data_IF_205799819875
#
_entry.id   IF_205799819875
#
_cell.length_a   1.000
_cell.length_b   1.000
_cell.length_c   1.000
_cell.angle_alpha   90.00
_cell.angle_beta   90.00
_cell.angle_gamma   90.00
#
_symmetry.space_group_name_H-M   'P 1'
#
loop_
_entity.id
_entity.type
_entity.pdbx_description
1 polymer ?
#
# COMPACT_ATOMS: atom_id res chain seq x y z
N UNK A 1 11.21 11.20 5.26
CA UNK A 1 10.62 10.57 4.45
C UNK A 1 9.90 11.43 3.48
N UNK A 2 8.79 11.89 3.79
CA UNK A 2 7.98 12.48 3.23
C UNK A 2 8.13 13.70 2.22
N UNK A 3 9.18 14.30 2.53
CA UNK A 3 10.16 15.55 1.76
C UNK A 3 10.63 15.22 0.53
N UNK A 4 10.83 13.64 0.68
CA UNK A 4 11.63 12.90 -0.07
C UNK A 4 10.84 12.72 -1.12
N UNK A 5 9.99 12.00 -0.89
CA UNK A 5 8.53 11.29 -1.89
C UNK A 5 7.92 11.99 -2.35
N UNK A 6 7.36 13.37 -2.10
CA UNK A 6 7.36 14.95 -2.40
C UNK A 6 7.83 14.80 -3.70
N UNK A 7 9.09 15.22 -3.18
CA UNK A 7 10.45 15.89 -4.24
C UNK A 7 10.21 14.37 -5.56
N UNK A 8 10.45 13.33 -5.16
CA UNK A 8 10.85 12.31 -6.07
C UNK A 8 9.33 12.53 -7.27
N UNK A 9 8.37 12.72 -5.89
CA UNK A 9 7.07 12.87 -7.33
C UNK A 9 6.93 13.92 -8.11
N UNK A 10 7.03 14.85 -7.45
CA UNK A 10 5.90 16.29 -8.24
C UNK A 10 7.41 17.25 -8.63
N UNK A 11 8.34 17.00 -8.49
CA UNK A 11 9.67 17.92 -9.00
C UNK A 11 10.09 17.54 -10.51
N UNK A 12 10.27 18.21 -11.27
CA UNK A 12 10.43 18.38 -12.57
C UNK A 12 11.40 16.75 -13.19
N UNK A 13 12.32 17.08 -12.50
CA UNK A 13 13.17 15.85 -12.65
C UNK A 13 12.81 14.46 -11.56
N UNK A 14 11.80 14.70 -10.51
CA UNK A 14 11.89 13.81 -10.07
C UNK A 14 11.24 12.34 -10.55
N UNK A 15 11.55 11.00 -9.63
CA UNK A 15 11.04 9.87 -10.89
C UNK A 15 10.09 9.51 -11.05
N UNK A 16 8.82 10.25 -10.71
CA UNK A 16 7.97 9.90 -11.42
C UNK A 16 7.12 10.68 -12.39
N UNK A 17 7.41 11.59 -12.58
CA UNK A 17 8.08 12.72 -13.71
C UNK A 17 8.32 11.62 -15.02
N UNK A 18 9.62 11.47 -14.70
CA UNK A 18 10.33 9.95 -15.59
C UNK A 18 9.50 9.29 -15.92
N UNK A 19 8.69 8.40 -14.94
CA UNK A 19 7.38 7.80 -14.91
C UNK A 19 6.37 7.96 -16.14
N UNK A 20 5.77 8.95 -15.66
CA UNK A 20 5.01 9.15 -16.42
C UNK A 20 5.45 9.62 -18.09
N UNK A 21 6.64 10.10 -18.16
CA UNK A 21 6.79 10.25 -19.64
C UNK A 21 7.68 9.68 -20.36
N UNK A 22 8.24 7.99 -19.80
CA UNK A 22 8.75 6.78 -20.09
C UNK A 22 7.13 5.94 -20.59
N UNK A 23 6.04 6.17 -19.89
CA UNK A 23 4.96 4.84 -20.04
C UNK A 23 4.48 6.03 -21.25
N UNK A 24 4.17 7.38 -21.23
CA UNK A 24 3.40 7.74 -22.36
C UNK A 24 4.56 7.61 -23.84
N UNK A 25 5.83 7.41 -23.77
CA UNK A 25 6.67 7.17 -24.88
C UNK A 25 6.44 5.81 -25.28
N UNK A 26 6.50 4.84 -24.30
CA UNK A 26 5.83 3.67 -24.50
C UNK A 26 4.91 3.37 -25.10
N UNK A 27 3.50 4.09 -24.96
CA UNK A 27 2.24 4.17 -25.96
C UNK A 27 2.49 4.50 -26.71
N UNK A 28 2.95 5.17 -27.27
CA UNK A 28 2.83 6.14 -28.11
C UNK A 28 4.04 4.93 -29.08
N UNK A 29 4.96 4.26 -28.92
CA UNK A 29 6.07 3.36 -29.73
C UNK A 29 5.44 2.22 -30.06
N UNK A 30 4.21 1.83 -29.08
CA UNK A 30 3.34 0.54 -29.34
C UNK A 30 2.24 0.82 -30.06
N UNK A 31 1.79 1.92 -29.86
CA UNK A 31 0.48 2.11 -30.86
C UNK A 31 -0.80 1.50 -30.65
N UNK A 32 -1.96 0.59 -31.47
CA UNK A 32 -3.06 0.31 -31.09
C UNK A 32 -2.85 -1.17 -30.22
N UNK A 33 -1.35 -1.94 -30.20
CA UNK A 33 -0.74 -2.94 -29.55
C UNK A 33 -0.84 -2.45 -28.42
N UNK A 34 -1.24 -1.42 -27.49
CA UNK A 34 -0.93 -0.86 -26.33
C UNK A 34 -2.38 -0.59 -25.52
N UNK A 35 -3.31 -0.35 -26.73
CA UNK A 35 -4.69 -0.04 -26.31
C UNK A 35 -5.43 -0.78 -25.92
N UNK A 36 -6.08 -0.58 -24.51
CA UNK A 36 -6.36 -1.76 -23.56
C UNK A 36 -5.62 -2.99 -22.99
N UNK A 37 -4.49 -3.33 -23.18
CA UNK A 37 -3.69 -3.90 -22.59
C UNK A 37 -2.91 -4.44 -21.60
N UNK A 38 -2.93 -2.59 -20.94
CA UNK A 38 -2.17 -2.40 -19.65
C UNK A 38 -2.73 -2.43 -18.89
N UNK A 39 -2.71 -2.90 -17.71
CA UNK A 39 -2.96 -2.21 -16.11
C UNK A 39 -2.37 -1.43 -15.23
N UNK A 40 -2.98 -1.06 -14.81
CA UNK A 40 -2.00 -0.53 -13.11
C UNK A 40 -2.50 -1.48 -12.03
N UNK A 41 -1.56 -1.53 -11.36
CA UNK A 41 -1.52 -2.06 -9.84
C UNK A 41 -0.18 -1.54 -9.05
N UNK A 42 -0.56 -0.87 -7.90
CA UNK A 42 0.18 -0.22 -7.17
C UNK A 42 -0.01 -0.76 -5.40
N UNK A 43 1.61 -0.97 -5.23
CA UNK A 43 1.29 -1.93 -4.17
C UNK A 43 2.82 -0.42 -3.14
N UNK A 44 2.53 -0.48 -2.02
CA UNK A 44 3.88 0.22 -0.82
C UNK A 44 3.48 -0.44 0.11
N UNK A 45 4.85 -0.86 0.48
CA UNK A 45 5.32 -1.60 1.87
C UNK A 45 5.77 -0.08 3.16
N UNK A 46 5.36 -0.15 3.90
CA UNK A 46 5.74 1.03 5.26
C UNK A 46 5.85 2.14 4.37
N UNK A 47 6.85 2.71 4.05
CA UNK A 47 7.39 3.98 3.72
C UNK A 47 6.75 4.11 2.06
N UNK A 48 6.15 3.30 1.63
CA UNK A 48 5.89 3.23 0.11
C UNK A 48 4.87 3.47 0.05
N UNK A 49 3.66 3.43 0.93
CA UNK A 49 2.41 4.33 0.86
C UNK A 49 2.94 5.83 1.10
N UNK A 50 3.79 6.61 1.85
CA UNK A 50 3.68 7.86 1.45
C UNK A 50 4.30 8.09 0.10
N UNK A 51 5.00 7.36 -0.36
CA UNK A 51 5.66 7.55 -1.95
C UNK A 51 4.38 7.08 -2.91
N UNK A 52 3.82 6.77 -2.65
CA UNK A 52 2.26 6.41 -3.43
C UNK A 52 1.51 7.24 -3.52
N UNK A 53 1.41 7.84 -1.73
CA UNK A 53 0.44 8.89 -1.91
C UNK A 53 1.04 10.08 -2.42
N UNK A 54 2.32 10.09 -2.52
CA UNK A 54 2.82 11.44 -3.49
C UNK A 54 2.77 11.36 -4.87
N UNK A 55 2.83 10.55 -5.53
CA UNK A 55 3.02 10.00 -6.58
C UNK A 55 1.32 9.66 -7.23
N UNK A 56 0.27 9.70 -6.24
CA UNK A 56 -0.93 9.30 -6.69
C UNK A 56 -1.37 10.12 -8.08
N UNK A 57 -1.35 11.44 -8.33
CA UNK A 57 -1.70 12.29 -9.17
C UNK A 57 -0.48 11.81 -10.60
N UNK A 58 0.41 11.62 -10.76
CA UNK A 58 1.39 10.78 -11.83
C UNK A 58 0.80 10.01 -12.22
N UNK A 59 0.57 9.08 -10.98
CA UNK A 59 -0.16 7.35 -11.21
C UNK A 59 -1.46 7.44 -11.95
N UNK A 60 -2.20 8.13 -11.77
CA UNK A 60 -3.69 8.63 -12.13
C UNK A 60 -3.61 9.44 -13.55
N UNK A 61 -2.59 10.21 -13.81
CA UNK A 61 -2.42 10.89 -15.09
C UNK A 61 -2.38 9.59 -16.22
N UNK A 62 -1.79 8.52 -15.84
CA UNK A 62 -1.22 8.03 -16.90
C UNK A 62 -2.23 7.66 -18.48
N UNK A 63 -3.30 7.38 -18.03
CA UNK A 63 -4.19 7.06 -18.74
C UNK A 63 -4.31 5.43 -19.09
N UNK A 64 -3.89 4.40 -17.92
CA UNK A 64 -4.02 3.20 -17.80
C UNK A 64 -5.10 2.96 -16.88
N UNK A 65 -5.78 1.60 -16.90
CA UNK A 65 -6.76 1.30 -15.81
C UNK A 65 -6.01 0.65 -14.69
N UNK A 66 -6.03 1.96 -13.13
CA UNK A 66 -5.68 1.64 -12.20
C UNK A 66 -6.78 0.95 -11.65
N UNK A 67 -6.14 -0.37 -11.28
CA UNK A 67 -6.96 -1.62 -11.04
C UNK A 67 -6.64 -2.27 -9.26
N UNK A 68 -5.91 -1.51 -9.05
CA UNK A 68 -6.03 -2.19 -7.38
C UNK A 68 -4.42 -1.07 -6.66
N UNK A 69 -4.90 -0.81 -5.74
CA UNK A 69 -3.89 -0.12 -4.55
C UNK A 69 -3.90 -0.87 -3.34
N UNK A 70 -2.22 -0.91 -3.31
CA UNK A 70 -2.38 -2.47 -1.34
C UNK A 70 -1.19 -1.41 -0.71
N UNK A 71 -1.56 -1.84 0.21
CA UNK A 71 -0.47 -0.98 1.24
C UNK A 71 -0.67 -1.92 1.87
N UNK A 72 0.95 -2.37 2.65
CA UNK A 72 1.77 -3.06 3.72
C UNK A 72 2.34 -2.39 4.79
N UNK A 73 1.69 -2.83 5.92
CA UNK A 73 1.99 -2.01 7.01
C UNK A 73 2.25 -0.70 6.73
N UNK A 74 1.24 0.43 6.12
CA UNK A 74 1.77 1.39 5.72
C UNK A 74 1.98 2.66 6.65
N UNK A 75 3.25 3.17 6.42
CA UNK A 75 3.46 3.70 7.66
C UNK A 75 3.09 5.95 7.27
N UNK A 76 2.24 5.81 6.23
CA UNK A 76 1.96 7.13 5.68
C UNK A 76 0.64 7.53 7.10
N UNK A 77 1.01 8.77 7.77
CA UNK A 77 -0.08 9.02 8.80
C UNK A 77 -1.76 9.08 7.94
N UNK A 78 -2.32 9.12 9.04
CA UNK A 78 -3.66 9.61 8.21
C UNK A 78 -4.40 10.71 8.06
N UNK A 79 -3.76 11.73 8.70
CA UNK A 79 -4.07 13.46 8.30
C UNK A 79 -3.39 13.30 6.29
N UNK A 80 -2.43 12.88 6.22
CA UNK A 80 -1.66 12.97 5.07
C UNK A 80 -2.36 12.02 4.24
N UNK A 81 -2.76 10.65 4.34
CA UNK A 81 -3.81 10.26 3.93
C UNK A 81 -5.13 10.58 3.06
N UNK A 82 -5.74 11.37 4.57
CA UNK A 82 -7.10 11.96 3.92
C UNK A 82 -6.61 13.48 3.09
N UNK A 83 -5.86 14.25 3.17
CA UNK A 83 -5.62 15.17 2.38
C UNK A 83 -5.34 14.65 1.23
N UNK A 84 -4.68 13.54 0.52
CA UNK A 84 -3.80 13.61 -0.47
C UNK A 84 -4.50 12.03 -1.39
N UNK A 85 -4.71 11.22 -0.63
CA UNK A 85 -5.17 10.00 -1.34
C UNK A 85 -7.03 9.94 -1.33
N UNK A 86 -7.41 10.40 -0.12
CA UNK A 86 -8.68 10.06 0.28
C UNK A 86 -9.55 10.97 -1.23
N UNK A 87 -9.40 12.47 -1.35
CA UNK A 87 -10.27 12.98 -2.48
C UNK A 87 -10.14 11.74 -3.89
N UNK A 88 -8.90 11.28 -4.12
CA UNK A 88 -8.70 10.46 -5.29
C UNK A 88 -9.53 9.21 -5.32
N UNK A 89 -9.96 8.50 -4.36
CA UNK A 89 -10.87 7.23 -3.60
C UNK A 89 -12.07 8.30 -4.18
N UNK A 90 -12.26 9.31 -3.58
CA UNK A 90 -13.86 10.07 -3.64
C UNK A 90 -14.44 10.23 -5.11
N UNK A 91 -13.12 10.76 -5.92
CA UNK A 91 -13.46 11.47 -6.99
C UNK A 91 -13.56 9.86 -8.23
N UNK A 92 -13.09 9.09 -7.70
CA UNK A 92 -13.28 7.34 -8.30
C UNK A 92 -11.36 7.55 -9.77
N UNK A 93 -10.36 8.13 -9.68
CA UNK A 93 -9.74 8.60 -9.72
C UNK A 93 -8.28 7.50 -9.54
N UNK A 94 -8.50 7.20 -8.26
CA UNK A 94 -7.51 5.74 -7.59
C UNK A 94 -8.63 5.14 -6.86
N UNK A 95 -7.99 3.50 -7.15
CA UNK A 95 -8.88 2.64 -6.33
C UNK A 95 -8.51 2.63 -4.91
N UNK A 96 -9.76 2.65 -4.10
CA UNK A 96 -9.53 2.20 -2.42
C UNK A 96 -8.77 1.06 -2.57
N UNK A 97 -7.58 1.52 -1.42
CA UNK A 97 -6.48 0.45 -0.91
C UNK A 97 -6.74 -0.39 -0.43
N UNK A 98 -6.21 -1.69 -0.03
CA UNK A 98 -6.39 -3.01 0.10
C UNK A 98 -4.91 -2.79 1.51
N UNK A 99 -5.52 -3.01 3.03
CA UNK A 99 -4.46 -2.40 3.76
C UNK A 99 -3.81 -3.83 4.34
N UNK A 100 -2.48 -4.48 4.51
CA UNK A 100 -2.20 -5.19 5.17
C UNK A 100 -1.58 -4.98 6.76
N UNK A 101 -2.23 -5.15 7.43
CA UNK A 101 -2.02 -4.77 9.05
C UNK A 101 -1.60 -5.90 10.02
N UNK A 102 -0.80 -5.50 11.02
CA UNK A 102 -0.46 -6.02 12.46
C UNK A 102 -1.92 -6.04 13.11
N UNK A 103 -2.16 -6.68 13.85
CA UNK A 103 -3.22 -6.74 15.61
C UNK A 103 -2.00 -5.58 15.90
N UNK A 104 -3.53 -5.10 17.14
CA UNK A 104 -3.20 -4.57 18.18
C UNK A 104 -1.62 -5.03 19.22
N UNK A 105 -1.63 -6.38 19.26
CA UNK A 105 -1.22 -7.46 20.19
C UNK A 105 0.07 -7.74 19.39
N UNK A 106 -0.14 -8.11 17.97
CA UNK A 106 1.49 -8.38 16.52
C UNK A 106 2.03 -6.78 16.52
N UNK A 107 1.15 -5.71 16.68
CA UNK A 107 2.05 -4.37 16.40
C UNK A 107 2.96 -4.55 17.85
N UNK A 108 2.56 -4.63 19.07
CA UNK A 108 3.56 -4.67 20.49
C UNK A 108 4.71 -5.35 20.39
N UNK A 109 4.32 -6.91 19.91
CA UNK A 109 5.06 -7.75 19.68
C UNK A 109 6.28 -7.93 18.80
N UNK A 110 6.04 -6.68 17.43
CA UNK A 110 6.71 -6.51 16.76
C UNK A 110 8.08 -5.69 16.79
N UNK A 111 9.51 -6.28 16.62
CA UNK A 111 10.58 -5.94 17.37
C UNK A 111 11.51 -5.70 15.75
N UNK A 112 12.09 -4.17 15.68
CA UNK A 112 13.21 -4.05 14.92
C UNK A 112 14.16 -3.52 15.17
N UNK A 113 14.74 -5.02 14.42
CA UNK A 113 16.69 -4.58 14.78
C UNK A 113 16.93 -4.49 16.03
N UNK A 114 18.24 -3.51 15.74
CA UNK A 114 18.70 -3.05 17.64
C UNK A 114 18.10 -2.43 18.22
N UNK A 115 16.91 -2.17 18.08
CA UNK A 115 15.68 -0.92 18.63
C UNK A 115 15.26 -2.03 19.75
N UNK A 116 14.60 -2.72 19.40
CA UNK A 116 14.01 -3.88 20.18
C UNK A 116 12.10 -3.73 20.32
N UNK A 117 11.59 -2.99 19.17
CA UNK A 117 10.19 -2.58 19.55
C UNK A 117 9.70 -2.46 18.27
N UNK A 118 8.22 -2.14 18.10
CA UNK A 118 7.73 -1.65 16.69
C UNK A 118 8.51 -0.58 16.18
N UNK A 119 8.56 -0.71 14.85
CA UNK A 119 8.35 0.10 13.67
C UNK A 119 7.83 1.47 13.67
N UNK A 120 6.74 0.82 13.66
CA UNK A 120 5.44 1.95 13.46
C UNK A 120 5.16 2.82 14.82
N UNK A 121 5.81 2.19 16.13
CA UNK A 121 5.45 3.00 17.15
C UNK A 121 6.71 4.01 17.33
N UNK A 122 7.94 3.46 16.61
CA UNK A 122 8.99 4.34 16.71
C UNK A 122 8.70 5.50 15.95
N UNK A 123 8.30 5.00 14.43
CA UNK A 123 7.79 6.09 13.09
C UNK A 123 6.90 7.19 14.20
N UNK A 124 5.62 6.77 14.68
CA UNK A 124 4.41 7.56 15.41
C UNK A 124 4.88 8.33 16.66
N UNK A 125 5.92 7.97 17.22
CA UNK A 125 5.97 8.30 18.28
C UNK A 125 7.39 9.77 18.19
N UNK A 126 8.32 9.09 17.50
CA UNK A 126 9.44 9.82 17.12
C UNK A 126 10.21 10.54 16.06
N UNK A 127 9.65 10.35 15.20
CA UNK A 127 9.71 10.99 13.57
C UNK A 127 8.83 11.57 12.87
N UNK A 128 7.45 11.73 13.50
CA UNK A 128 6.29 12.71 12.94
C UNK A 128 5.88 14.18 13.34
N UNK A 129 7.32 14.49 14.10
CA UNK A 129 7.32 15.41 15.01
C UNK A 129 6.30 15.61 16.10
N UNK A 130 5.66 14.99 16.61
CA UNK A 130 4.70 14.51 17.75
C UNK A 130 4.83 12.86 18.06
N UNK A 131 4.47 12.64 19.21
CA UNK A 131 4.25 11.37 20.56
C UNK A 131 2.85 11.09 19.63
N UNK A 132 2.69 9.34 19.73
CA UNK A 132 1.67 8.88 19.38
C UNK A 132 0.57 9.68 17.63
N UNK A 133 1.14 10.21 16.75
CA UNK A 133 1.26 10.34 15.63
C UNK A 133 0.23 9.46 14.86
N UNK A 134 -1.19 9.61 14.11
CA UNK A 134 -2.09 8.22 14.09
C UNK A 134 -1.10 7.61 12.62
N UNK A 135 -1.02 7.08 12.28
CA UNK A 135 -0.32 5.90 11.16
C UNK A 135 -1.47 5.21 10.21
N UNK A 136 -1.59 4.64 9.32
CA UNK A 136 -2.67 3.75 8.53
C UNK A 136 -2.26 2.81 8.98
N UNK A 137 -1.24 2.06 9.13
CA UNK A 137 -0.60 0.72 9.09
C UNK A 137 -0.93 0.35 10.57
N UNK A 138 -1.25 1.10 11.63
CA UNK A 138 -1.94 0.87 12.88
C UNK A 138 -3.35 0.63 13.26
N UNK A 139 -3.82 -0.69 13.68
CA UNK A 139 -4.88 -1.13 13.77
C UNK A 139 -5.55 0.43 14.98
N UNK A 140 -4.67 -0.06 16.12
CA UNK A 140 -5.29 1.43 17.41
C UNK A 140 -6.00 2.48 16.74
N UNK A 141 -4.94 3.05 15.51
CA UNK A 141 -5.55 4.44 15.11
C UNK A 141 -6.84 4.54 14.26
N UNK A 142 -6.89 2.74 13.81
CA UNK A 142 -7.66 3.10 12.40
C UNK A 142 -9.13 3.09 13.63
N UNK A 143 -9.56 2.14 14.73
CA UNK A 143 -10.23 2.23 15.86
C UNK A 143 -10.59 3.28 16.17
N UNK A 144 -9.58 4.57 16.42
CA UNK A 144 -9.80 5.48 17.07
C UNK A 144 -10.83 6.77 15.83
N UNK A 145 -10.76 6.12 14.63
CA UNK A 145 -11.43 7.00 13.38
C UNK A 145 -12.90 5.84 12.60
N UNK A 146 -13.89 5.84 13.31
CA UNK A 146 -14.53 4.86 13.05
C UNK A 146 -14.70 5.23 11.57
N UNK A 147 -15.39 6.46 11.30
CA UNK A 147 -15.54 6.62 9.51
C UNK A 147 -14.48 6.01 8.62
N UNK A 148 -13.12 6.52 8.66
CA UNK A 148 -12.21 6.27 7.86
C UNK A 148 -12.03 4.87 7.86
N UNK A 149 -11.82 3.72 9.03
CA UNK A 149 -12.40 2.82 9.45
C UNK A 149 -13.41 2.42 8.80
N UNK A 150 -14.56 2.33 8.98
CA UNK A 150 -16.19 2.12 7.87
C UNK A 150 -15.82 2.14 6.08
N UNK A 151 -14.67 2.96 6.16
CA UNK A 151 -14.53 3.36 4.46
C UNK A 151 -13.59 2.19 4.27
N UNK A 152 -12.55 2.12 4.95
CA UNK A 152 -11.02 1.26 4.44
C UNK A 152 -11.62 -0.35 4.47
N UNK A 153 -12.07 -0.48 5.70
CA UNK A 153 -12.99 -2.07 5.81
C UNK A 153 -13.74 -2.59 4.79
N UNK A 154 -14.71 -1.57 3.95
CA UNK A 154 -15.61 -1.80 2.89
C UNK A 154 -15.08 -2.82 2.09
N UNK A 155 -15.78 -3.46 1.44
CA UNK A 155 -15.34 -4.67 0.52
C UNK A 155 -14.57 -4.02 -0.57
N UNK A 156 -13.37 -4.36 -1.03
CA UNK A 156 -12.36 -4.17 -2.16
C UNK A 156 -12.67 -5.77 -3.40
N UNK A 157 -12.90 -5.19 -4.01
CA UNK A 157 -13.31 -6.53 -5.25
C UNK A 157 -14.15 -7.52 -4.24
N UNK A 158 -14.58 -7.48 -3.59
CA UNK A 158 -15.47 -8.96 -2.94
C UNK A 158 -14.89 -9.25 -1.62
N UNK A 159 -13.67 -8.59 -0.99
CA UNK A 159 -12.64 -9.24 -0.51
C UNK A 159 -12.77 -8.13 0.40
N UNK A 160 -12.49 -8.58 2.47
CA UNK A 160 -12.62 -7.08 3.15
C UNK A 160 -11.43 -6.42 2.58
N UNK A 161 -11.64 -5.03 2.99
CA UNK A 161 -10.41 -4.05 2.71
C UNK A 161 -9.69 -3.99 3.48
N UNK A 162 -9.66 -3.88 4.57
CA UNK A 162 -8.06 -4.43 6.00
C UNK A 162 -8.30 -6.11 6.17
N UNK A 163 -6.83 -6.25 5.98
CA UNK A 163 -6.54 -7.94 6.20
C UNK A 163 -5.49 -7.55 7.39
N UNK A 164 -6.13 -8.18 8.25
CA UNK A 164 -5.21 -8.22 9.47
C UNK A 164 -4.43 -9.38 9.56
N UNK A 165 -3.02 -9.60 10.07
CA UNK A 165 -2.54 -10.34 9.61
C UNK A 165 -3.14 -11.60 11.05
N UNK A 166 -2.77 -12.58 10.48
CA UNK A 166 -3.42 -13.98 11.56
C UNK A 166 -4.69 -14.30 11.99
N UNK A 167 -5.58 -13.11 11.03
CA UNK A 167 -7.21 -13.24 11.52
C UNK A 167 -7.88 -14.06 9.95
N UNK A 168 -7.50 -14.03 8.51
CA UNK A 168 -8.16 -14.20 7.28
C UNK A 168 -7.59 -15.39 7.12
N UNK A 169 -8.80 -16.14 6.78
CA UNK A 169 -8.03 -17.60 5.73
C UNK A 169 -8.35 -17.90 4.01
N UNK A 170 -9.20 -16.52 3.69
CA UNK A 170 -9.64 -16.10 2.01
C UNK A 170 -8.05 -15.59 1.50
N UNK A 171 -7.83 -16.32 0.28
CA UNK A 171 -7.09 -16.50 -0.37
C UNK A 171 -7.59 -14.60 -1.31
N UNK A 172 -6.31 -13.76 -0.79
CA UNK A 172 -6.79 -12.34 -1.29
C UNK A 172 -6.88 -11.37 0.04
N UNK A 173 -7.31 -12.21 0.58
CA UNK A 173 -7.64 -11.24 1.91
C UNK A 173 -6.46 -12.32 3.41
N UNK A 174 -5.47 -12.81 3.39
CA UNK A 174 -4.96 -13.25 4.27
C UNK A 174 -3.07 -13.14 4.43
N UNK A 175 -2.71 -13.04 5.78
CA UNK A 175 -1.47 -12.79 5.92
C UNK A 175 -1.43 -13.03 7.17
N UNK A 176 0.16 -13.83 7.06
CA UNK A 176 1.16 -14.22 8.27
C UNK A 176 1.98 -13.59 9.22
N UNK A 177 2.37 -12.21 8.33
CA UNK A 177 3.49 -11.60 8.82
C UNK A 177 2.93 -11.21 10.25
N UNK A 178 4.75 -11.51 11.03
CA UNK A 178 4.20 -11.63 12.87
C UNK A 178 5.54 -9.95 12.68
N UNK A 179 5.72 -9.48 12.08
CA UNK A 179 6.75 -8.45 11.68
C UNK A 179 6.17 -7.50 10.91
N UNK A 180 6.42 -5.55 11.00
CA UNK A 180 6.35 -5.00 10.27
C UNK A 180 6.99 -4.97 9.10
N UNK A 181 8.60 -6.08 9.18
CA UNK A 181 9.16 -5.79 7.67
C UNK A 181 8.93 -7.66 7.34
N UNK A 182 7.78 -7.96 7.66
CA UNK A 182 7.81 -9.30 7.33
C UNK A 182 6.68 -9.14 6.20
N UNK A 183 5.73 -8.31 5.92
CA UNK A 183 4.49 -8.56 4.60
C UNK A 183 4.95 -9.07 3.03
N UNK A 184 6.21 -8.37 2.86
CA UNK A 184 6.57 -8.94 1.48
C UNK A 184 7.72 -9.81 1.38
N UNK A 185 7.99 -10.75 2.52
CA UNK A 185 8.63 -11.86 2.64
C UNK A 185 7.64 -12.86 2.75
N UNK A 186 6.02 -12.40 3.02
CA UNK A 186 5.33 -13.62 4.08
C UNK A 186 4.42 -14.23 2.39
N UNK A 187 4.33 -15.47 1.93
CA UNK A 187 3.87 -16.05 1.18
C UNK A 187 2.81 -15.47 1.47
N UNK A 188 1.96 -15.78 2.25
CA UNK A 188 0.10 -15.34 2.20
C UNK A 188 -0.19 -14.01 1.99
N UNK A 189 0.99 -13.16 2.17
CA UNK A 189 0.73 -11.64 1.89
C UNK A 189 0.87 -11.50 0.59
N UNK A 190 2.00 -11.98 0.11
CA UNK A 190 2.38 -12.22 -1.24
C UNK A 190 1.42 -12.19 -2.26
N UNK A 191 1.06 -13.86 -1.95
CA UNK A 191 0.10 -14.21 -2.55
C UNK A 191 -1.65 -13.66 -2.41
N UNK A 192 -1.70 -12.94 -1.55
CA UNK A 192 -3.07 -12.55 -1.24
C UNK A 192 -2.83 -11.55 -2.13
N UNK A 193 -1.99 -10.48 -2.31
CA UNK A 193 -1.88 -9.55 -2.93
C UNK A 193 -1.70 -9.44 -4.87
N UNK A 194 -1.39 -10.75 -5.00
CA UNK A 194 -1.16 -11.40 -6.11
C UNK A 194 -2.77 -11.70 -6.81
N UNK A 195 -3.34 -12.48 -6.13
CA UNK A 195 -4.89 -12.62 -6.37
C UNK A 195 -5.43 -11.59 -6.16
N UNK A 196 -5.39 -10.39 -5.65
CA UNK A 196 -6.02 -9.25 -5.97
C UNK A 196 -5.71 -8.48 -7.22
N UNK A 197 -4.19 -8.97 -7.68
CA UNK A 197 -3.75 -8.18 -9.17
C UNK A 197 -4.61 -9.24 -10.38
N UNK A 198 -4.68 -10.24 -10.15
CA UNK A 198 -5.22 -10.87 -11.21
C UNK A 198 -6.88 -11.51 -11.01
N UNK A 199 -7.12 -10.93 -9.83
CA UNK A 199 -8.71 -11.73 -9.99
C UNK A 199 -8.90 -13.07 -10.14
N UNK A 200 -8.29 -13.84 -9.81
CA UNK A 200 -8.19 -15.16 -9.59
C UNK A 200 -6.81 -15.74 -8.67
N UNK A 201 -6.68 -17.16 -8.57
CA UNK A 201 -5.93 -17.75 -7.97
C UNK A 201 -4.47 -17.60 -8.60
N UNK A 202 -3.15 -17.55 -8.35
CA UNK A 202 -2.13 -17.56 -8.90
C UNK A 202 -1.71 -19.16 -9.29
N UNK A 203 -1.34 -18.96 -10.47
CA UNK A 203 -1.10 -20.53 -11.80
C UNK A 203 0.06 -21.05 -10.70
N UNK A 204 0.96 -19.95 -10.61
CA UNK A 204 2.45 -20.25 -9.73
C UNK A 204 2.50 -19.35 -8.70
N UNK A 205 2.16 -20.00 -7.59
CA UNK A 205 2.13 -18.65 -5.90
C UNK A 205 3.41 -18.65 -5.41
N UNK A 206 4.00 -17.77 -4.66
CA UNK A 206 5.12 -16.98 -4.11
C UNK A 206 4.99 -18.25 -2.97
N UNK A 207 6.57 -19.18 -3.05
CA UNK A 207 6.11 -19.87 -2.12
C UNK A 207 7.62 -19.08 -0.66
N UNK A 208 7.89 -19.44 -0.04
CA UNK A 208 8.64 -19.21 1.00
C UNK A 208 10.23 -19.18 0.39
N UNK A 209 10.84 -19.72 -0.23
CA UNK A 209 11.75 -20.00 -0.95
C UNK A 209 11.71 -18.56 -1.72
N UNK A 210 10.69 -18.41 -2.77
CA UNK A 210 10.89 -17.13 -3.72
C UNK A 210 11.00 -15.97 -2.89
N UNK A 211 10.75 -15.89 -1.79
CA UNK A 211 10.70 -14.47 -0.51
C UNK A 211 12.05 -14.91 0.19
N UNK A 212 12.94 -15.46 0.24
CA UNK A 212 14.00 -16.04 1.15
C UNK A 212 15.23 -14.23 0.08
N UNK A 213 15.30 -13.11 0.65
CA UNK A 213 16.38 -12.64 -0.09
C UNK A 213 17.55 -11.69 1.09
#
# INVERSE_FOLDING_TARGET
>A
MVENAALASKHEAGAMQLLVKYVNEAKKSLGKKAEGDWELHVVGHSAGSIFAAHAITQLASLGISWKTLQFMAPAIRIDLFKEIVLPKIIDKTCPKPSLYILSKVGELDDDVGPYGKSLLYLVSNAFEGSREVPLLGMQKFLEEDQKLLNLLNSAVDGLPGIVISGTGDKPGAMSKSDTHGGFDNDPNTMNSALVRILGELPKAPFTARDLQF
#
